data_IF_414960785591
#
_entry.id   IF_414960785591
#
_cell.length_a   1.000
_cell.length_b   1.000
_cell.length_c   1.000
_cell.angle_alpha   90.00
_cell.angle_beta   90.00
_cell.angle_gamma   90.00
#
_symmetry.space_group_name_H-M   'P 1'
#
loop_
_entity.id
_entity.type
_entity.pdbx_description
1 polymer ?
#
# COMPACT_ATOMS: atom_id res chain seq x y z
N UNK A 1 27.28 -1.76 15.33
CA UNK A 1 26.27 -2.23 14.84
C UNK A 1 25.52 -1.12 14.12
N UNK A 2 25.80 -1.47 12.79
CA UNK A 2 24.43 -0.36 12.04
C UNK A 2 22.91 -0.90 12.12
N UNK A 3 22.38 -0.14 12.80
CA UNK A 3 21.10 -0.39 12.89
C UNK A 3 20.21 -0.52 11.35
N UNK A 4 20.12 -2.02 11.46
CA UNK A 4 19.33 -2.73 9.85
C UNK A 4 17.38 -1.87 9.87
N UNK A 5 17.27 -1.28 9.44
CA UNK A 5 15.71 -0.39 9.29
C UNK A 5 15.38 -1.25 7.88
N UNK A 6 14.48 -2.29 7.79
CA UNK A 6 13.99 -2.52 7.31
C UNK A 6 12.25 -2.00 6.93
N UNK A 7 12.31 -1.87 5.94
CA UNK A 7 10.90 -1.05 5.64
C UNK A 7 9.46 -1.34 4.96
N UNK A 8 8.51 -1.99 4.66
CA UNK A 8 7.49 -2.78 4.15
C UNK A 8 6.32 -1.65 3.64
N UNK A 9 6.33 -1.81 2.18
CA UNK A 9 5.25 -0.86 1.31
C UNK A 9 4.11 -1.58 0.89
N UNK A 10 2.65 -1.53 0.54
CA UNK A 10 1.80 -2.29 -0.10
C UNK A 10 1.76 -2.01 -1.79
N UNK A 11 1.85 -2.32 -2.73
CA UNK A 11 1.06 -1.78 -3.50
C UNK A 11 0.14 -2.73 -4.23
N UNK A 12 -1.03 -2.11 -5.09
CA UNK A 12 -1.89 -2.84 -5.49
C UNK A 12 -1.83 -3.00 -7.42
N UNK A 13 -1.99 -3.88 -7.49
CA UNK A 13 -1.43 -3.66 -9.19
C UNK A 13 -3.23 -4.66 -9.63
N UNK A 14 -4.31 -3.84 -10.45
CA UNK A 14 -5.32 -4.26 -10.82
C UNK A 14 -6.20 -4.25 -12.02
N UNK A 15 -6.76 -4.97 -13.11
CA UNK A 15 -7.31 -4.55 -14.02
C UNK A 15 -9.08 -4.64 -13.97
N UNK A 16 -9.73 -4.18 -14.40
CA UNK A 16 -11.12 -4.53 -14.95
C UNK A 16 -10.96 -4.81 -16.40
N UNK A 17 -12.07 -5.41 -16.54
CA UNK A 17 -12.66 -5.82 -17.98
C UNK A 17 -14.18 -5.84 -18.07
N UNK A 18 -15.06 -5.45 -18.97
CA UNK A 18 -15.86 -5.37 -19.67
C UNK A 18 -16.52 -6.06 -20.61
N UNK A 19 -17.43 -6.54 -20.92
CA UNK A 19 -18.00 -7.03 -22.16
C UNK A 19 -18.57 -5.91 -22.97
N UNK A 20 -18.68 -5.58 -23.77
CA UNK A 20 -19.86 -4.09 -24.67
C UNK A 20 -20.66 -4.66 -25.07
N UNK A 21 -21.64 -4.02 -24.67
CA UNK A 21 -23.04 -4.64 -25.66
C UNK A 21 -23.24 -4.19 -26.77
N UNK A 22 -21.98 -3.57 -27.29
CA UNK A 22 -21.66 -2.95 -28.76
C UNK A 22 -20.45 -3.15 -28.93
N UNK A 23 -19.89 -4.23 -30.55
CA UNK A 23 -18.23 -4.22 -31.11
C UNK A 23 -18.47 -2.92 -31.33
N UNK A 24 -16.89 -2.30 -31.16
CA UNK A 24 -16.29 -1.48 -31.79
C UNK A 24 -16.38 -1.61 -33.08
N UNK A 25 -16.01 -0.46 -34.04
CA UNK A 25 -16.20 -0.28 -35.61
C UNK A 25 -14.72 -1.51 -36.10
N UNK A 26 -13.49 -1.12 -35.38
CA UNK A 26 -12.70 -2.10 -35.14
C UNK A 26 -13.01 -3.55 -34.91
N UNK A 27 -13.48 -3.71 -34.18
CA UNK A 27 -14.41 -5.45 -33.79
C UNK A 27 -13.65 -5.68 -32.40
N UNK A 28 -13.69 -4.70 -31.86
CA UNK A 28 -13.19 -5.03 -30.26
C UNK A 28 -14.74 -5.19 -29.64
N UNK A 29 -14.36 -6.01 -28.80
CA UNK A 29 -15.43 -6.95 -27.81
C UNK A 29 -15.62 -6.31 -26.08
N UNK A 30 -14.53 -6.18 -25.93
CA UNK A 30 -13.91 -5.52 -23.98
C UNK A 30 -13.39 -4.30 -24.41
N UNK A 31 -14.03 -3.10 -23.16
CA UNK A 31 -13.39 -2.36 -22.83
C UNK A 31 -12.66 -3.05 -21.61
N UNK A 32 -10.98 -2.08 -21.38
CA UNK A 32 -10.64 -2.75 -19.82
C UNK A 32 -9.44 -1.71 -19.42
N UNK A 33 -9.12 -1.40 -17.97
CA UNK A 33 -8.35 -0.88 -17.56
C UNK A 33 -7.56 -1.38 -16.54
N UNK A 34 -6.27 -1.58 -16.99
CA UNK A 34 -5.10 -1.70 -16.01
C UNK A 34 -4.83 -0.36 -15.29
N UNK A 35 -4.66 -0.57 -13.83
CA UNK A 35 -3.93 0.20 -13.10
C UNK A 35 -3.14 -0.05 -11.89
N UNK A 36 -2.34 0.37 -11.26
CA UNK A 36 -1.38 0.55 -10.18
C UNK A 36 -1.84 1.88 -9.12
N UNK A 37 -2.06 1.01 -8.05
CA UNK A 37 -2.31 2.13 -6.90
C UNK A 37 -1.96 1.69 -5.20
N UNK A 38 -1.77 2.17 -4.21
CA UNK A 38 -1.71 1.94 -2.93
C UNK A 38 -3.06 0.94 -2.67
N UNK A 39 -2.84 0.75 -1.24
CA UNK A 39 -4.58 0.15 -0.51
C UNK A 39 -5.13 1.40 -0.31
N UNK A 40 -6.11 1.01 0.18
CA UNK A 40 -7.29 2.71 0.50
C UNK A 40 -7.07 3.41 0.89
N UNK A 41 -5.87 3.54 1.90
CA UNK A 41 -5.62 4.73 2.86
C UNK A 41 -4.40 5.43 2.22
N UNK A 42 -3.50 4.52 1.11
CA UNK A 42 -1.58 4.61 1.02
C UNK A 42 -1.94 5.21 -0.50
N UNK A 43 -1.30 6.84 -0.03
CA UNK A 43 -0.68 7.76 -1.37
C UNK A 43 0.31 7.28 -1.13
N UNK A 44 0.45 6.70 -2.59
CA UNK A 44 1.67 5.99 -3.21
C UNK A 44 2.50 6.94 -4.02
N UNK A 45 1.97 8.22 -4.24
CA UNK A 45 2.31 9.43 -4.76
C UNK A 45 3.62 10.13 -4.18
N UNK A 46 3.43 9.64 -2.67
CA UNK A 46 4.58 10.10 -2.26
C UNK A 46 6.38 9.45 -2.79
N UNK A 47 6.17 7.77 -2.70
CA UNK A 47 7.33 7.19 -3.19
C UNK A 47 7.23 7.21 -4.40
N UNK A 48 6.43 7.06 -5.35
CA UNK A 48 6.34 6.94 -6.82
C UNK A 48 6.53 8.09 -7.69
N UNK A 49 8.07 7.61 -8.80
CA UNK A 49 7.73 8.76 -9.56
C UNK A 49 7.08 8.72 -11.15
N UNK A 50 6.46 7.30 -10.93
CA UNK A 50 5.96 7.44 -12.81
C UNK A 50 5.71 5.56 -12.21
N UNK A 51 4.53 5.81 -12.89
CA UNK A 51 4.29 3.89 -13.59
C UNK A 51 4.84 4.21 -15.13
N UNK A 52 4.81 2.85 -15.84
CA UNK A 52 5.62 2.82 -17.03
C UNK A 52 4.35 1.23 -17.36
N UNK A 53 3.52 1.76 -18.36
CA UNK A 53 2.82 0.55 -18.86
C UNK A 53 3.13 -0.14 -20.35
N UNK A 54 4.26 -1.33 -20.27
CA UNK A 54 4.69 -1.41 -21.68
C UNK A 54 3.67 -2.81 -21.78
N UNK A 55 2.50 -2.21 -22.47
CA UNK A 55 2.09 -2.92 -23.52
C UNK A 55 2.52 -3.93 -24.55
N UNK A 56 1.50 -4.63 -25.12
CA UNK A 56 2.09 -5.42 -26.73
C UNK A 56 2.44 -4.46 -27.72
N UNK A 57 3.44 -4.47 -28.47
CA UNK A 57 3.72 -4.41 -29.94
C UNK A 57 2.72 -3.95 -30.96
N UNK A 58 1.74 -4.62 -30.58
CA UNK A 58 0.47 -4.58 -31.58
C UNK A 58 -0.08 -3.33 -31.38
N UNK A 59 -0.08 -2.48 -29.95
CA UNK A 59 -0.46 -1.36 -29.15
C UNK A 59 -0.39 -0.40 -30.10
N UNK A 60 -0.89 0.87 -30.41
CA UNK A 60 -0.42 2.47 -30.62
C UNK A 60 0.55 2.72 -29.86
N UNK A 61 1.59 3.46 -29.40
CA UNK A 61 2.36 3.64 -28.48
C UNK A 61 2.61 2.77 -27.11
N UNK A 62 2.93 1.75 -27.39
CA UNK A 62 2.78 0.30 -26.86
C UNK A 62 3.58 1.23 -25.11
N UNK A 63 4.58 1.73 -25.23
CA UNK A 63 4.62 2.61 -23.40
C UNK A 63 4.16 3.26 -22.88
N UNK A 64 3.24 3.18 -21.97
CA UNK A 64 2.33 4.26 -21.69
C UNK A 64 3.05 4.63 -20.09
N UNK A 65 3.25 6.41 -19.74
CA UNK A 65 3.99 6.70 -19.07
C UNK A 65 3.08 7.34 -18.30
N UNK A 66 2.60 7.08 -17.27
CA UNK A 66 2.05 8.23 -15.82
C UNK A 66 2.98 8.67 -14.65
N UNK A 67 2.90 9.75 -14.72
CA UNK A 67 3.56 10.59 -13.99
C UNK A 67 3.20 10.95 -12.80
N UNK A 68 1.75 10.49 -12.36
CA UNK A 68 0.92 11.46 -11.16
C UNK A 68 -0.64 10.53 -11.46
N UNK A 69 -0.74 10.26 -9.88
CA UNK A 69 -2.38 9.36 -9.83
C UNK A 69 -3.46 9.89 -10.87
N UNK A 70 -4.38 8.98 -11.31
CA UNK A 70 -4.27 7.92 -11.15
C UNK A 70 -3.29 7.41 -12.55
N UNK A 71 -2.83 6.80 -11.88
CA UNK A 71 -1.75 5.21 -12.87
C UNK A 71 -2.47 4.44 -13.18
N UNK A 72 -3.40 4.49 -14.37
CA UNK A 72 -3.98 3.63 -15.08
C UNK A 72 -3.69 4.11 -16.29
N UNK A 73 -4.26 2.99 -17.34
CA UNK A 73 -4.53 2.73 -18.95
C UNK A 73 -5.51 1.90 -19.11
N UNK A 74 -6.54 2.77 -20.16
CA UNK A 74 -7.66 2.06 -20.64
C UNK A 74 -7.77 1.76 -22.10
N UNK A 75 -8.55 1.05 -22.56
CA UNK A 75 -8.11 0.49 -24.21
C UNK A 75 -9.18 -0.28 -24.08
N UNK A 76 -8.96 -0.81 -25.63
CA UNK A 76 -10.24 -1.69 -25.90
C UNK A 76 -9.29 -2.95 -26.64
N UNK A 77 -10.33 -4.25 -26.80
CA UNK A 77 -9.51 -5.34 -26.96
C UNK A 77 -10.50 -6.51 -27.48
N UNK A 78 -9.87 -7.83 -27.69
CA UNK A 78 -10.48 -9.13 -27.82
C UNK A 78 -10.14 -10.24 -27.29
N UNK A 79 -8.79 -9.65 -26.48
CA UNK A 79 -7.84 -10.83 -25.94
C UNK A 79 -7.23 -9.99 -24.69
N UNK A 80 -7.01 -10.81 -23.72
CA UNK A 80 -5.92 -10.92 -22.56
C UNK A 80 -4.54 -10.64 -23.45
N UNK A 81 -3.82 -9.56 -22.58
CA UNK A 81 -2.54 -9.17 -22.67
C UNK A 81 -1.71 -9.51 -21.62
N UNK A 82 0.22 -9.94 -22.27
CA UNK A 82 0.50 -9.85 -21.26
C UNK A 82 1.49 -8.78 -21.35
N UNK A 83 1.74 -7.43 -19.90
CA UNK A 83 2.11 -7.11 -20.30
C UNK A 83 3.28 -6.63 -19.13
N UNK A 84 4.73 -5.63 -19.59
CA UNK A 84 5.75 -5.29 -18.19
C UNK A 84 4.92 -4.00 -17.06
N UNK A 85 5.21 -4.16 -16.50
CA UNK A 85 4.70 -2.61 -15.35
C UNK A 85 5.29 -2.30 -14.58
N UNK A 86 6.54 -0.97 -14.97
CA UNK A 86 7.55 -0.81 -14.43
C UNK A 86 6.66 0.76 -13.13
N UNK A 87 7.29 0.41 -11.83
CA UNK A 87 7.11 1.36 -10.85
C UNK A 87 8.51 2.11 -10.75
N UNK A 88 8.55 3.47 -10.82
CA UNK A 88 9.74 3.98 -10.58
C UNK A 88 10.03 4.94 -9.19
N UNK A 89 10.68 4.80 -8.74
CA UNK A 89 10.66 5.29 -7.24
C UNK A 89 11.60 6.56 -6.91
N UNK A 90 10.88 7.54 -6.36
CA UNK A 90 11.50 8.79 -6.01
C UNK A 90 12.37 8.68 -5.26
N UNK A 91 13.81 7.38 -5.46
CA UNK A 91 14.47 7.23 -4.79
C UNK A 91 16.11 7.24 -5.31
N UNK A 92 17.00 8.11 -4.89
CA UNK A 92 18.17 8.40 -5.38
C UNK A 92 19.27 7.16 -5.86
N UNK A 93 18.89 5.95 -4.77
CA UNK A 93 20.06 4.93 -4.83
C UNK A 93 19.00 3.85 -5.60
N UNK A 94 19.89 2.48 -5.50
CA UNK A 94 18.98 1.30 -6.03
C UNK A 94 18.17 0.62 -4.96
N UNK A 95 16.79 0.24 -5.04
CA UNK A 95 16.71 -0.05 -6.42
C UNK A 95 15.76 1.60 -6.94
N UNK A 96 15.89 1.66 -8.36
CA UNK A 96 15.27 2.87 -8.75
C UNK A 96 13.62 2.79 -9.58
N UNK A 97 13.64 1.40 -9.76
CA UNK A 97 12.34 1.05 -10.08
C UNK A 97 12.41 -0.64 -9.88
N UNK A 98 10.64 -0.72 -9.95
CA UNK A 98 10.52 -2.26 -9.79
C UNK A 98 9.62 -2.51 -11.20
N UNK A 99 10.03 -4.16 -11.50
CA UNK A 99 8.84 -4.79 -12.70
C UNK A 99 8.36 -5.54 -12.83
N UNK A 100 6.99 -5.56 -12.81
CA UNK A 100 5.76 -6.96 -12.56
C UNK A 100 5.33 -7.00 -13.87
N UNK A 101 5.69 -8.75 -13.97
CA UNK A 101 4.86 -9.14 -15.42
C UNK A 101 3.64 -9.13 -14.87
N UNK A 102 2.71 -8.79 -16.21
CA UNK A 102 1.29 -8.64 -15.08
C UNK A 102 0.19 -9.22 -16.25
N UNK A 103 -0.28 -10.12 -15.94
CA UNK A 103 -1.29 -11.00 -17.48
C UNK A 103 -2.90 -10.23 -16.94
N UNK A 104 -3.47 -9.48 -18.16
CA UNK A 104 -4.34 -9.11 -18.11
C UNK A 104 -5.46 -10.23 -18.62
N UNK A 105 -6.50 -11.05 -18.24
CA UNK A 105 -7.44 -11.45 -18.90
C UNK A 105 -8.79 -10.55 -18.95
N UNK A 106 -10.09 -11.11 -19.73
CA UNK A 106 -11.00 -10.74 -20.38
C UNK A 106 -12.38 -10.65 -19.52
N UNK A 107 -11.82 -12.06 -18.47
CA UNK A 107 -12.66 -12.86 -17.36
C UNK A 107 -13.70 -12.09 -16.48
N UNK A 108 -13.08 -10.84 -16.00
CA UNK A 108 -13.26 -9.64 -15.01
C UNK A 108 -12.30 -9.16 -14.59
N UNK A 109 -13.00 -8.64 -13.12
CA UNK A 109 -11.78 -7.88 -12.48
C UNK A 109 -11.10 -8.67 -11.71
N UNK A 110 -9.48 -8.46 -11.50
CA UNK A 110 -8.69 -8.94 -10.69
C UNK A 110 -7.66 -7.94 -10.11
N UNK A 111 -7.42 -7.83 -8.61
CA UNK A 111 -6.36 -7.94 -7.57
C UNK A 111 -5.01 -8.40 -7.11
N UNK A 112 -4.03 -8.03 -7.27
CA UNK A 112 -2.81 -8.66 -7.24
C UNK A 112 -2.44 -7.38 -5.92
N UNK A 113 -2.05 -8.34 -4.81
CA UNK A 113 -1.25 -6.83 -3.91
C UNK A 113 0.70 -8.08 -3.74
N UNK A 114 1.19 -6.69 -3.68
CA UNK A 114 2.28 -6.48 -3.79
C UNK A 114 3.06 -5.89 -2.57
N UNK A 115 3.99 -6.61 -1.99
CA UNK A 115 4.50 -6.16 -0.79
C UNK A 115 5.74 -6.20 -0.84
N UNK A 116 6.47 -5.08 -1.30
CA UNK A 116 7.79 -4.36 -1.39
C UNK A 116 8.72 -4.42 -0.04
N UNK A 117 9.49 -4.67 0.20
CA UNK A 117 10.57 -4.30 1.23
C UNK A 117 11.85 -3.67 0.40
N UNK A 118 12.17 -2.70 1.56
CA UNK A 118 13.32 -1.93 1.26
C UNK A 118 13.98 -2.26 2.54
N UNK A 119 15.25 -2.62 2.25
CA UNK A 119 16.51 -2.79 3.59
C UNK A 119 16.95 -1.31 3.72
N UNK A 120 17.59 -0.98 4.59
CA UNK A 120 17.94 -0.01 4.69
C UNK A 120 18.09 1.52 3.88
N UNK A 121 16.79 1.80 3.73
CA UNK A 121 16.28 2.53 2.63
C UNK A 121 16.95 4.18 3.36
N UNK A 122 17.50 5.11 2.53
CA UNK A 122 17.79 6.65 2.74
C UNK A 122 16.91 7.04 3.64
N UNK A 123 17.18 7.94 4.73
CA UNK A 123 16.55 9.02 5.23
C UNK A 123 15.74 9.42 4.75
N UNK A 124 15.38 10.35 3.36
CA UNK A 124 14.59 10.75 2.67
C UNK A 124 13.12 9.82 1.91
N UNK A 125 13.38 8.80 1.23
CA UNK A 125 13.29 7.73 0.90
C UNK A 125 12.24 6.82 1.96
N UNK A 126 13.04 6.59 3.21
CA UNK A 126 11.93 6.41 4.05
C UNK A 126 11.15 6.81 4.60
N UNK A 127 11.26 8.49 4.84
CA UNK A 127 10.03 9.21 5.12
C UNK A 127 9.08 9.41 4.26
N UNK A 128 9.62 8.99 2.52
CA UNK A 128 8.22 9.03 1.78
C UNK A 128 7.67 7.67 1.50
N UNK A 129 8.36 6.73 1.86
CA UNK A 129 7.92 5.71 1.80
C UNK A 129 6.37 4.98 3.01
N UNK A 130 6.95 6.36 4.27
CA UNK A 130 6.26 5.84 5.62
C UNK A 130 5.13 7.09 5.39
N UNK A 131 5.12 7.84 4.41
CA UNK A 131 4.00 8.82 4.58
C UNK A 131 2.97 8.34 3.34
N UNK A 132 3.43 6.96 2.82
CA UNK A 132 2.50 6.46 1.99
C UNK A 132 2.00 4.98 2.61
N UNK A 133 2.11 4.86 4.00
CA UNK A 133 1.79 3.76 4.58
C UNK A 133 2.67 2.79 4.91
N UNK A 134 3.88 2.92 4.66
CA UNK A 134 4.78 1.79 4.96
C UNK A 134 4.97 1.54 6.22
N UNK A 135 5.58 -0.03 6.80
CA UNK A 135 5.73 -0.11 8.09
C UNK A 135 7.21 -0.47 8.25
N UNK A 136 7.83 -0.66 9.13
CA UNK A 136 9.00 -0.83 9.68
C UNK A 136 9.50 -1.97 10.77
N UNK A 137 9.66 -2.52 9.91
CA UNK A 137 9.90 -3.88 10.55
C UNK A 137 11.21 -3.85 11.23
N UNK A 138 11.43 -4.35 12.59
CA UNK A 138 12.91 -4.30 12.99
C UNK A 138 12.62 -6.52 13.58
N UNK A 139 13.93 -6.90 13.11
CA UNK A 139 13.88 -8.38 13.58
C UNK A 139 13.82 -8.28 15.14
N UNK A 140 12.89 -8.76 15.26
CA UNK A 140 12.84 -9.75 17.52
C UNK A 140 14.60 -9.95 17.15
N UNK A 141 14.97 -9.37 18.12
CA UNK A 141 16.16 -9.56 18.49
C UNK A 141 17.05 -8.48 19.67
N UNK A 142 16.29 -8.09 20.34
CA UNK A 142 17.05 -7.67 21.65
C UNK A 142 15.73 -7.50 22.14
N UNK A 143 15.05 -8.44 23.22
CA UNK A 143 14.31 -8.18 24.35
C UNK A 143 15.25 -7.07 25.42
N UNK A 144 15.26 -6.40 25.25
CA UNK A 144 15.61 -5.17 26.35
C UNK A 144 13.97 -5.95 27.43
N UNK A 145 14.18 -6.53 28.40
CA UNK A 145 13.27 -6.36 29.50
C UNK A 145 13.18 -5.03 30.37
N UNK A 146 12.43 -4.03 30.04
CA UNK A 146 12.25 -3.13 31.15
C UNK A 146 10.99 -3.89 31.59
N UNK A 147 11.33 -4.61 32.39
CA UNK A 147 9.68 -4.60 33.63
C UNK A 147 9.41 -3.34 34.48
N UNK A 148 8.89 -2.50 33.51
CA UNK A 148 8.21 -1.51 34.40
C UNK A 148 6.81 -2.01 34.80
N UNK A 149 7.38 -2.57 36.16
CA UNK A 149 6.49 -3.23 36.88
C UNK A 149 5.85 -2.03 37.67
N UNK A 150 4.21 -1.86 37.57
CA UNK A 150 3.52 -0.79 38.63
C UNK A 150 3.71 -1.63 40.29
N UNK A 151 5.09 -1.60 41.03
CA UNK A 151 4.45 -2.44 42.07
C UNK A 151 3.78 -0.71 43.33
N UNK A 152 2.25 -1.23 43.02
CA UNK A 152 1.35 -0.28 43.94
C UNK A 152 1.15 -1.00 45.47
N UNK A 153 2.20 -1.04 46.39
CA UNK A 153 1.86 -0.95 47.79
C UNK A 153 1.84 0.07 48.77
N UNK A 154 0.86 0.57 48.63
CA UNK A 154 0.77 1.83 49.56
C UNK A 154 1.08 1.88 50.74
N UNK A 155 1.99 1.98 51.67
CA UNK A 155 1.68 1.80 53.08
C UNK A 155 0.47 2.89 53.92
N UNK A 156 0.11 2.23 54.88
CA UNK A 156 -0.81 2.64 55.57
C UNK A 156 -0.37 4.02 56.65
N UNK A 157 -0.91 5.24 56.81
CA UNK A 157 -0.79 5.96 57.87
C UNK A 157 -2.38 7.09 57.89
N UNK A 158 -2.66 6.30 58.77
CA UNK A 158 -3.62 7.00 59.89
C UNK A 158 -4.75 8.14 59.39
N UNK A 159 -5.86 8.05 59.61
CA UNK A 159 -7.12 9.23 60.35
C UNK A 159 -7.27 9.90 60.07
N UNK A 160 -8.07 11.00 59.92
CA UNK A 160 -9.31 11.64 60.57
C UNK A 160 -10.33 11.81 59.56
N UNK A 161 -11.43 12.77 60.41
CA UNK A 161 -13.43 12.45 60.88
C UNK A 161 -14.00 13.32 60.50
N UNK A 162 -15.33 12.07 60.03
CA UNK A 162 -16.64 13.07 60.02
C UNK A 162 -17.04 13.64 59.29
N UNK A 163 -18.34 13.12 58.97
CA UNK A 163 -20.17 14.40 58.37
C UNK A 163 -20.32 14.36 57.08
N UNK A 164 -21.34 14.00 56.38
CA UNK A 164 -22.60 13.69 57.39
C UNK A 164 -23.63 13.40 55.78
N UNK A 165 -24.57 12.43 55.70
CA UNK A 165 -26.27 12.46 55.25
C UNK A 165 -26.53 12.46 53.82
N UNK A 166 -27.62 11.88 53.23
CA UNK A 166 -28.20 11.09 53.72
C UNK A 166 -28.74 10.65 52.25
N UNK A 167 -29.90 9.53 52.71
CA UNK A 167 -30.76 8.61 51.94
C UNK A 167 -30.69 8.43 50.51
N UNK A 168 -30.93 6.70 50.42
CA UNK A 168 -32.18 5.96 50.39
C UNK A 168 -32.68 5.80 48.64
N UNK A 169 -33.10 5.02 48.12
CA UNK A 169 -33.10 4.40 46.87
C UNK A 169 -34.18 3.74 46.10
N UNK A 170 -34.52 3.65 44.80
CA UNK A 170 -35.36 2.57 44.24
C UNK A 170 -34.60 2.46 42.77
N UNK A 171 -34.26 1.07 42.24
CA UNK A 171 -35.13 -0.12 42.06
C UNK A 171 -36.38 -0.18 41.26
N UNK A 172 -36.44 -0.63 40.09
CA UNK A 172 -37.01 -1.20 39.45
C UNK A 172 -36.21 -1.93 38.27
#
# INVERSE_FOLDING_TARGET
MENRCTVQVKLELGHRAQLRKKVTSEGFTHDWMVFVRGPETGDIQHFVEKVVFCLHDSFPISKRVCKEPPYKVEETGNTGILMHIEVHFKNKELPKKMCFKYQLNLEGDHLRCEMLTFNNPNKDFRRKLIKAGAVMVFPKGTEAATRSSPDSSIPPTKKIKTSHVSEEPSKE
#
